data_IF_103793305929
#
_entry.id   IF_103793305929
#
_cell.length_a   1.000
_cell.length_b   1.000
_cell.length_c   1.000
_cell.angle_alpha   90.00
_cell.angle_beta   90.00
_cell.angle_gamma   90.00
#
_symmetry.space_group_name_H-M   'P 1'
#
loop_
_entity.id
_entity.type
_entity.pdbx_description
1 polymer ?
#
# COMPACT_ATOMS: atom_id res chain seq x y z
N UNK A 1 20.85 9.42 2.90
CA UNK A 1 19.89 8.04 1.96
C UNK A 1 20.62 8.85 0.72
N UNK A 2 19.31 9.70 0.17
CA UNK A 2 19.68 9.90 -1.27
C UNK A 2 20.92 10.35 -1.84
N UNK A 3 21.77 11.14 -0.94
CA UNK A 3 22.91 11.29 -1.70
C UNK A 3 24.12 10.34 -1.76
N UNK A 4 23.57 9.01 -0.57
CA UNK A 4 24.83 8.57 -0.92
C UNK A 4 24.26 7.04 -1.44
N UNK A 5 23.13 6.83 -1.80
CA UNK A 5 22.66 5.51 -2.05
C UNK A 5 22.42 5.69 -3.57
N UNK A 6 22.10 7.14 -4.46
CA UNK A 6 22.09 7.46 -5.69
C UNK A 6 22.88 7.16 -6.67
N UNK A 7 22.92 6.75 -7.77
CA UNK A 7 21.73 6.46 -8.28
C UNK A 7 20.65 5.04 -8.22
N UNK A 8 21.62 4.11 -7.55
CA UNK A 8 21.20 2.82 -7.14
C UNK A 8 19.87 2.37 -6.64
N UNK A 9 19.75 3.82 -5.62
CA UNK A 9 18.51 3.32 -5.02
C UNK A 9 17.15 3.64 -5.38
N UNK A 10 16.92 4.04 -6.66
CA UNK A 10 15.73 4.20 -7.72
C UNK A 10 15.21 2.65 -7.94
N UNK A 11 16.82 1.96 -8.02
CA UNK A 11 16.37 0.43 -8.72
C UNK A 11 15.72 -0.63 -7.39
N UNK A 12 15.68 -0.20 -6.34
CA UNK A 12 15.56 -1.19 -5.61
C UNK A 12 14.02 -1.17 -5.41
N UNK A 13 13.89 -2.64 -5.03
CA UNK A 13 12.64 -3.56 -5.11
C UNK A 13 12.54 -4.74 -4.49
N UNK A 14 13.08 -4.38 -2.79
CA UNK A 14 13.10 -5.53 -1.89
C UNK A 14 12.05 -6.50 -1.65
N UNK A 15 10.69 -5.84 -2.06
CA UNK A 15 9.73 -6.42 -2.07
C UNK A 15 8.77 -7.37 -3.58
N UNK A 16 9.65 -7.38 -4.21
CA UNK A 16 9.38 -7.85 -5.67
C UNK A 16 8.48 -7.61 -5.97
N UNK A 17 7.74 -5.73 -6.15
CA UNK A 17 6.15 -5.92 -5.95
C UNK A 17 6.27 -5.53 -8.04
N UNK A 18 5.40 -5.77 -8.77
CA UNK A 18 5.51 -5.72 -9.93
C UNK A 18 4.08 -5.37 -11.10
N UNK A 19 3.16 -5.32 -9.90
CA UNK A 19 1.95 -4.67 -10.12
C UNK A 19 2.17 -3.20 -10.74
N UNK A 20 1.06 -2.70 -12.04
CA UNK A 20 1.15 -1.33 -12.43
C UNK A 20 0.44 -0.46 -10.90
N UNK A 21 0.59 0.80 -10.89
CA UNK A 21 -0.16 1.26 -9.89
C UNK A 21 -1.42 1.84 -10.76
N UNK A 22 -2.77 1.73 -9.95
CA UNK A 22 -3.95 1.66 -10.54
C UNK A 22 -4.40 2.95 -10.63
N UNK A 23 -5.38 2.95 -12.16
CA UNK A 23 -5.16 3.90 -12.86
C UNK A 23 -6.12 4.95 -11.84
N UNK A 24 -7.15 4.34 -10.68
CA UNK A 24 -7.86 5.72 -9.96
C UNK A 24 -6.62 6.43 -9.03
N UNK A 25 -5.08 6.34 -8.88
CA UNK A 25 -4.35 7.26 -8.65
C UNK A 25 -4.31 8.23 -9.24
N UNK A 26 -4.79 8.62 -10.98
CA UNK A 26 -5.15 9.50 -11.25
C UNK A 26 -5.94 10.69 -11.64
N UNK A 27 -7.47 10.05 -11.06
CA UNK A 27 -9.08 10.38 -11.20
C UNK A 27 -9.56 10.40 -9.92
N UNK A 28 -8.97 9.63 -8.65
CA UNK A 28 -9.85 9.66 -7.70
C UNK A 28 -11.15 8.75 -7.78
N UNK A 29 -11.35 8.12 -8.53
CA UNK A 29 -12.66 7.12 -8.83
C UNK A 29 -12.14 6.23 -7.99
N UNK A 30 -12.66 5.75 -7.01
CA UNK A 30 -12.81 5.07 -6.43
C UNK A 30 -13.85 4.55 -5.16
N UNK A 31 -14.34 3.17 -4.81
CA UNK A 31 -15.30 2.88 -3.80
C UNK A 31 -14.61 3.35 -2.55
N UNK A 32 -13.48 3.20 -2.69
CA UNK A 32 -13.02 2.85 -1.03
C UNK A 32 -12.31 4.48 -0.97
N UNK A 33 -13.60 4.61 0.29
CA UNK A 33 -13.60 6.19 0.66
C UNK A 33 -12.52 7.12 1.44
N UNK A 34 -11.46 6.28 1.77
CA UNK A 34 -10.30 6.95 2.26
C UNK A 34 -9.79 7.05 0.86
N UNK A 35 -9.22 6.36 0.24
CA UNK A 35 -8.57 7.11 -1.18
C UNK A 35 -8.91 7.87 -1.76
N UNK A 36 -10.49 7.62 -2.07
CA UNK A 36 -11.35 9.00 -2.99
C UNK A 36 -11.27 10.79 -2.02
N UNK A 37 -10.98 10.02 -0.73
CA UNK A 37 -11.07 11.47 -0.35
C UNK A 37 -9.15 11.99 -0.10
N UNK A 38 -8.16 11.07 0.20
CA UNK A 38 -6.62 11.42 0.07
C UNK A 38 -6.30 11.95 -1.54
N UNK A 39 -6.69 10.94 -2.35
CA UNK A 39 -6.54 11.08 -3.96
C UNK A 39 -7.11 12.59 -4.33
N UNK A 40 -8.59 12.79 -4.12
CA UNK A 40 -9.23 13.53 -4.66
C UNK A 40 -8.66 15.07 -3.40
N UNK A 41 -8.46 15.08 -2.84
CA UNK A 41 -7.49 16.22 -1.94
C UNK A 41 -6.19 16.96 -2.80
N UNK A 42 -5.77 15.26 -2.50
CA UNK A 42 -4.28 15.78 -3.60
C UNK A 42 -4.31 16.27 -5.05
N UNK A 43 -5.50 15.42 -5.97
CA UNK A 43 -5.57 16.14 -7.16
C UNK A 43 -5.51 17.76 -7.38
N UNK A 44 -6.70 18.21 -6.48
CA UNK A 44 -7.23 19.70 -5.71
C UNK A 44 -6.55 20.60 -5.70
N UNK A 45 -5.55 19.90 -4.66
CA UNK A 45 -4.54 21.15 -3.97
C UNK A 45 -3.01 20.94 -4.18
N UNK A 46 -2.69 19.30 -4.90
CA UNK A 46 -1.64 19.11 -4.92
C UNK A 46 -0.99 19.03 -3.55
N UNK A 47 -1.49 18.85 -2.32
CA UNK A 47 -1.31 18.37 -0.75
C UNK A 47 -2.16 17.20 -0.24
N UNK A 48 -1.28 16.31 0.42
CA UNK A 48 -1.77 15.59 1.31
C UNK A 48 -1.12 15.37 2.60
N UNK A 49 -1.41 15.54 3.83
CA UNK A 49 -1.10 15.32 5.33
C UNK A 49 0.39 14.19 4.85
N UNK A 50 0.95 13.93 6.05
CA UNK A 50 2.45 12.67 6.20
C UNK A 50 1.30 11.54 5.92
N UNK A 51 0.81 11.35 6.94
CA UNK A 51 0.02 10.03 7.56
C UNK A 51 -1.19 9.72 6.11
N UNK A 52 -1.56 10.64 5.20
CA UNK A 52 -2.47 10.33 4.15
C UNK A 52 -1.44 9.69 3.29
N UNK A 53 -0.43 10.48 2.62
CA UNK A 53 0.46 9.51 2.39
C UNK A 53 1.03 8.21 2.43
N UNK A 54 1.73 8.22 3.65
CA UNK A 54 1.86 7.32 4.39
C UNK A 54 1.08 5.43 4.71
N UNK A 55 -0.09 6.28 5.13
CA UNK A 55 -0.69 5.40 5.54
C UNK A 55 -2.12 5.25 4.52
N UNK A 56 -2.55 5.80 3.90
CA UNK A 56 -3.78 5.71 2.68
C UNK A 56 -3.16 5.42 1.53
N UNK A 57 -2.54 6.22 0.45
CA UNK A 57 -2.57 6.03 -0.47
C UNK A 57 -1.01 4.67 -0.60
N UNK A 58 0.53 5.44 0.12
CA UNK A 58 1.08 4.64 0.37
C UNK A 58 0.90 2.71 0.61
N UNK A 59 0.53 3.09 1.86
CA UNK A 59 0.27 1.98 2.64
C UNK A 59 -0.72 0.75 1.74
N UNK A 60 -1.67 1.68 0.50
CA UNK A 60 -2.88 0.60 -0.52
C UNK A 60 -1.62 0.07 -1.52
N UNK A 61 -0.68 1.02 -2.14
CA UNK A 61 0.17 0.66 -3.01
C UNK A 61 1.40 -0.67 -2.88
N UNK A 62 1.61 -0.53 -1.61
CA UNK A 62 2.69 -1.36 -0.43
C UNK A 62 1.66 -1.74 -0.86
N UNK A 63 0.63 -2.72 -0.35
CA UNK A 63 -0.22 -3.93 0.05
C UNK A 63 -0.50 -4.57 -1.20
N UNK A 64 -0.64 -3.62 -2.05
CA UNK A 64 -1.48 -4.25 -3.17
C UNK A 64 -0.23 -4.59 -4.43
N UNK A 65 1.06 -4.43 -4.20
CA UNK A 65 2.43 -4.91 -4.43
C UNK A 65 2.73 -4.08 -5.87
N UNK A 66 2.42 -2.59 -5.78
CA UNK A 66 2.84 -1.49 -7.41
C UNK A 66 4.39 -1.42 -7.37
N UNK A 67 4.87 -1.41 -8.59
CA UNK A 67 6.51 -1.21 -8.49
C UNK A 67 6.57 0.16 -8.22
N UNK A 68 7.97 -0.03 -6.97
CA UNK A 68 7.97 1.17 -6.56
C UNK A 68 8.58 2.66 -6.89
N UNK A 69 8.88 2.44 -8.44
CA UNK A 69 9.09 3.76 -9.54
C UNK A 69 7.82 4.13 -9.58
N UNK A 70 6.89 3.61 -9.98
CA UNK A 70 5.70 4.11 -10.17
C UNK A 70 5.28 4.93 -9.58
N UNK A 71 5.03 4.16 -8.29
CA UNK A 71 4.33 4.86 -6.84
C UNK A 71 5.31 6.41 -6.76
N UNK A 72 7.20 6.22 -6.33
CA UNK A 72 7.52 7.22 -6.74
C UNK A 72 7.37 7.96 -8.14
N UNK A 73 7.17 7.81 -9.13
CA UNK A 73 6.81 8.69 -10.21
C UNK A 73 5.50 9.48 -9.84
N UNK A 74 4.30 9.34 -9.01
CA UNK A 74 3.32 9.60 -8.75
C UNK A 74 3.78 10.58 -7.86
N UNK A 75 4.13 10.18 -6.92
CA UNK A 75 4.29 11.65 -5.84
C UNK A 75 5.32 12.04 -6.13
N UNK A 76 6.19 12.33 -7.18
CA UNK A 76 7.08 13.13 -7.32
C UNK A 76 5.83 14.40 -8.30
N UNK A 77 4.71 13.59 -8.93
CA UNK A 77 4.60 14.29 -9.64
C UNK A 77 3.04 15.15 -9.02
N UNK A 78 2.45 14.74 -8.21
CA UNK A 78 1.34 14.91 -7.53
C UNK A 78 1.17 16.33 -6.53
N UNK A 79 3.05 16.06 -5.77
CA UNK A 79 2.24 16.89 -4.32
C UNK A 79 3.90 17.79 -4.84
N UNK A 80 3.56 19.27 -4.29
CA UNK A 80 3.85 20.24 -4.34
C UNK A 80 4.97 20.75 -4.24
N UNK A 81 4.92 20.30 -2.82
CA UNK A 81 6.45 19.77 -2.34
C UNK A 81 7.41 18.88 -2.62
N UNK A 82 6.61 17.92 -3.47
CA UNK A 82 7.74 16.55 -4.14
C UNK A 82 9.21 17.46 -4.71
N UNK A 83 10.39 17.10 -4.42
CA UNK A 83 11.66 17.12 -4.55
C UNK A 83 12.15 16.22 -4.35
N UNK A 84 13.00 15.19 -5.71
CA UNK A 84 13.34 14.14 -5.54
C UNK A 84 13.87 13.33 -4.34
N UNK A 85 15.26 14.66 -4.08
CA UNK A 85 15.55 13.93 -3.23
C UNK A 85 15.62 13.70 -1.52
N UNK A 86 13.93 14.60 -1.34
CA UNK A 86 13.07 14.48 -0.14
C UNK A 86 12.11 13.36 -0.72
N UNK A 87 11.76 13.16 -1.77
CA UNK A 87 10.93 12.24 -1.93
C UNK A 87 11.05 10.94 -1.83
N UNK A 88 11.81 10.41 -2.88
CA UNK A 88 12.53 9.29 -3.19
C UNK A 88 12.98 8.22 -2.27
N UNK A 89 13.25 8.89 -0.95
CA UNK A 89 13.47 8.13 0.31
C UNK A 89 12.28 7.88 0.94
N UNK A 90 11.03 8.58 1.04
CA UNK A 90 10.23 8.55 1.65
C UNK A 90 9.11 7.98 1.19
N UNK A 91 9.05 7.68 -0.48
CA UNK A 91 8.69 7.05 -0.73
C UNK A 91 9.11 5.79 -1.07
N UNK A 92 10.27 5.36 -1.36
CA UNK A 92 10.83 3.72 -1.97
C UNK A 92 11.29 3.53 -0.62
N UNK A 93 12.02 4.13 0.25
CA UNK A 93 12.28 3.13 1.57
C UNK A 93 11.42 3.36 2.34
N UNK A 94 10.77 4.24 2.97
CA UNK A 94 9.78 4.58 4.21
C UNK A 94 8.54 3.97 3.77
N UNK A 95 7.27 4.54 2.56
CA UNK A 95 6.17 4.19 2.07
C UNK A 95 6.69 2.51 1.82
N UNK A 96 7.21 2.56 0.85
CA UNK A 96 7.24 0.95 -0.11
C UNK A 96 8.50 -0.46 0.38
N UNK A 97 9.09 0.37 1.49
CA UNK A 97 10.19 -0.94 1.95
C UNK A 97 11.18 -1.75 0.76
N UNK A 98 11.30 -0.74 -0.33
CA UNK A 98 11.91 -1.04 -1.03
C UNK A 98 13.45 -1.12 -1.33
N UNK A 99 13.82 -0.18 0.01
CA UNK A 99 15.33 -0.40 0.38
C UNK A 99 15.51 -1.63 1.18
N UNK A 100 14.59 -2.50 1.77
CA UNK A 100 14.71 -3.58 2.64
C UNK A 100 14.68 -3.28 4.18
N UNK A 101 15.07 -1.89 4.13
CA UNK A 101 14.69 -1.46 5.57
C UNK A 101 16.06 -0.77 5.98
N UNK A 102 16.96 -0.01 4.87
CA UNK A 102 17.83 0.70 5.08
C UNK A 102 16.99 2.38 6.13
N UNK A 103 15.73 2.76 5.15
CA UNK A 103 15.11 4.05 5.75
C UNK A 103 14.42 3.45 7.00
N UNK A 104 13.30 2.37 7.00
CA UNK A 104 12.95 1.62 8.37
C UNK A 104 12.96 0.69 8.61
N UNK A 105 12.82 0.18 9.78
CA UNK A 105 13.17 -1.13 10.43
C UNK A 105 12.13 -1.67 10.35
N UNK A 106 10.84 -1.66 9.52
CA UNK A 106 9.89 -2.28 9.62
C UNK A 106 9.26 -2.07 8.68
N UNK A 107 8.41 -2.56 7.80
CA UNK A 107 7.25 -2.08 6.26
C UNK A 107 6.04 -1.50 7.46
N UNK A 108 5.46 -0.28 6.85
CA UNK A 108 4.07 0.37 7.51
C UNK A 108 3.07 -0.19 6.98
N UNK A 109 2.58 -1.94 6.90
CA UNK A 109 1.70 -2.03 6.76
C UNK A 109 0.69 -2.65 8.10
N UNK A 110 -1.07 -1.85 7.34
CA UNK A 110 -1.98 -2.33 8.62
C UNK A 110 -3.02 -2.72 7.52
N UNK A 111 -4.13 -3.53 8.40
CA UNK A 111 -5.44 -3.39 7.54
C UNK A 111 -6.31 -2.34 8.01
N UNK A 112 -7.42 -2.93 7.43
CA UNK A 112 -8.38 -1.65 7.36
C UNK A 112 -8.79 -1.26 8.85
N UNK A 113 -8.80 -1.94 9.96
CA UNK A 113 -8.46 -1.57 11.07
C UNK A 113 -8.10 -0.83 11.51
N UNK A 114 -6.66 -0.16 10.91
CA UNK A 114 -5.39 0.97 11.09
C UNK A 114 -6.85 2.31 10.83
N UNK A 115 -6.88 2.42 9.67
CA UNK A 115 -7.79 3.56 9.03
C UNK A 115 -9.30 3.85 9.86
N UNK A 116 -10.19 2.39 10.17
CA UNK A 116 -10.83 2.72 10.67
C UNK A 116 -10.67 3.69 11.78
N UNK A 117 -9.78 2.73 12.88
CA UNK A 117 -9.27 3.79 14.19
C UNK A 117 -8.77 5.28 14.14
N UNK A 118 -8.10 5.62 13.44
CA UNK A 118 -7.46 6.69 13.18
C UNK A 118 -8.09 7.77 12.03
N UNK A 119 -9.10 7.43 11.58
CA UNK A 119 -10.29 8.32 10.78
C UNK A 119 -11.41 7.84 10.78
N UNK A 120 -12.39 9.10 10.43
CA UNK A 120 -13.63 8.74 10.53
C UNK A 120 -14.25 8.28 8.80
N UNK A 121 -13.57 7.96 8.08
CA UNK A 121 -13.58 7.33 6.51
C UNK A 121 -14.11 6.21 6.51
N UNK A 122 -14.06 4.94 7.37
CA UNK A 122 -14.83 3.94 7.51
C UNK A 122 -16.05 3.96 7.60
N UNK A 123 -16.79 4.65 8.31
CA UNK A 123 -18.01 5.61 8.47
C UNK A 123 -18.85 6.02 7.05
N UNK A 124 -19.52 4.88 6.50
CA UNK A 124 -20.30 5.47 5.38
C UNK A 124 -19.39 4.81 4.36
N UNK A 125 -18.25 4.09 4.79
CA UNK A 125 -17.57 3.44 3.76
C UNK A 125 -18.85 2.02 3.09
N UNK A 126 -18.50 1.75 1.90
CA UNK A 126 -18.79 0.47 1.09
C UNK A 126 -18.58 -0.87 2.18
N UNK A 127 -16.93 -0.72 2.30
CA UNK A 127 -16.54 -1.70 2.59
C UNK A 127 -16.42 -1.67 4.37
N UNK A 128 -16.11 -3.26 4.85
CA UNK A 128 -16.26 -3.61 6.35
C UNK A 128 -14.69 -3.23 6.54
N UNK A 129 -13.96 -2.42 7.37
CA UNK A 129 -12.69 -2.82 8.05
C UNK A 129 -12.52 -3.78 8.41
N UNK A 130 -13.14 -4.86 9.29
CA UNK A 130 -13.03 -6.18 9.84
C UNK A 130 -13.19 -7.59 9.05
N UNK A 131 -13.48 -7.27 7.89
CA UNK A 131 -13.76 -8.31 6.86
C UNK A 131 -12.54 -8.52 5.75
N UNK A 132 -12.19 -9.50 5.61
CA UNK A 132 -10.63 -9.90 4.64
C UNK A 132 -11.52 -10.34 3.29
N UNK A 133 -12.87 -11.03 3.26
CA UNK A 133 -13.35 -12.09 2.52
C UNK A 133 -14.90 -11.62 2.05
N UNK A 134 -15.50 -11.43 0.94
CA UNK A 134 -16.80 -11.81 0.99
C UNK A 134 -17.22 -10.01 0.18
N UNK A 135 -18.09 -9.69 0.18
CA UNK A 135 -18.80 -8.46 -1.17
C UNK A 135 -18.07 -7.56 -0.60
N UNK A 136 -18.22 -7.14 1.06
CA UNK A 136 -18.24 -6.04 2.14
C UNK A 136 -16.89 -5.88 2.03
N UNK A 137 -15.82 -6.58 1.81
CA UNK A 137 -14.56 -7.05 2.95
C UNK A 137 -13.65 -5.50 2.27
N UNK A 138 -12.68 -4.84 3.17
CA UNK A 138 -12.17 -3.85 3.08
C UNK A 138 -11.04 -4.13 1.95
N UNK A 139 -10.66 -3.94 1.10
CA UNK A 139 -9.33 -4.17 0.26
C UNK A 139 -8.53 -4.02 1.47
N UNK A 140 -7.98 -3.20 2.31
CA UNK A 140 -6.60 -2.74 2.87
C UNK A 140 -6.30 -4.43 3.74
N UNK A 141 -7.95 -4.79 4.08
CA UNK A 141 -8.12 -5.36 5.09
C UNK A 141 -7.56 -7.13 4.50
N UNK A 142 -8.22 -7.30 3.77
CA UNK A 142 -8.19 -8.31 2.47
C UNK A 142 -6.34 -8.55 2.04
N UNK A 143 -5.78 -7.32 1.23
CA UNK A 143 -4.57 -7.21 0.83
C UNK A 143 -3.53 -7.00 1.92
N UNK A 144 -3.79 -6.72 2.84
CA UNK A 144 -2.74 -7.19 4.26
C UNK A 144 -2.22 -8.20 4.60
N UNK A 145 -3.67 -9.56 5.09
CA UNK A 145 -3.49 -10.50 4.87
C UNK A 145 -2.52 -11.78 3.88
N UNK A 146 -2.84 -10.66 2.43
CA UNK A 146 -2.57 -11.42 1.34
C UNK A 146 -1.03 -11.07 0.94
N UNK A 147 -0.80 -10.00 1.73
CA UNK A 147 0.76 -9.32 1.96
C UNK A 147 1.59 -9.95 2.94
N UNK A 148 0.99 -10.10 3.77
CA UNK A 148 1.46 -11.73 4.86
C UNK A 148 2.16 -12.60 4.49
N UNK A 149 1.11 -13.41 4.14
CA UNK A 149 1.12 -14.78 3.52
C UNK A 149 2.44 -14.50 2.09
N UNK A 150 2.48 -13.60 1.04
CA UNK A 150 2.91 -13.59 0.32
C UNK A 150 4.29 -13.59 0.46
N UNK A 151 4.51 -12.83 1.49
CA UNK A 151 5.78 -12.16 2.12
C UNK A 151 6.24 -13.37 3.12
N UNK A 152 5.71 -14.04 4.08
CA UNK A 152 6.00 -14.65 5.27
C UNK A 152 7.56 -15.16 5.56
N UNK A 153 8.17 -15.47 4.33
CA UNK A 153 9.65 -16.01 4.35
C UNK A 153 10.81 -14.49 4.47
N UNK A 154 10.08 -13.69 3.93
CA UNK A 154 11.50 -12.46 3.94
C UNK A 154 10.65 -11.90 4.88
N UNK A 155 9.69 -11.73 5.76
CA UNK A 155 9.10 -10.69 6.79
C UNK A 155 9.55 -11.70 8.18
N UNK A 156 9.65 -12.90 8.34
CA UNK A 156 10.44 -13.55 9.51
C UNK A 156 11.63 -13.20 10.00
N UNK A 157 12.44 -12.48 8.78
CA UNK A 157 13.63 -12.61 9.22
C UNK A 157 13.72 -11.21 9.86
N UNK A 158 12.41 -9.93 10.52
CA UNK A 158 12.38 -9.27 10.40
C UNK A 158 11.66 -9.23 12.06
N UNK A 159 12.12 -9.04 13.22
CA UNK A 159 12.15 -9.17 14.85
C UNK A 159 10.84 -8.86 14.78
N UNK A 160 10.28 -7.26 14.18
CA UNK A 160 9.32 -6.74 14.64
C UNK A 160 7.71 -7.20 13.81
N UNK A 161 8.10 -7.94 12.93
CA UNK A 161 6.82 -8.98 12.00
C UNK A 161 6.29 -10.01 12.65
N UNK A 162 7.69 -10.71 14.01
CA UNK A 162 6.82 -11.94 14.20
C UNK A 162 5.93 -11.56 15.07
N UNK A 163 4.80 -10.68 15.25
CA UNK A 163 3.76 -10.81 15.95
C UNK A 163 2.62 -10.66 14.88
N UNK A 164 2.51 -10.47 14.04
CA UNK A 164 1.83 -10.26 12.44
C UNK A 164 1.86 -11.60 12.12
N UNK A 165 3.06 -12.18 11.72
CA UNK A 165 3.15 -13.47 11.35
C UNK A 165 2.34 -14.32 12.17
N UNK A 166 2.45 -14.60 13.74
CA UNK A 166 2.04 -14.72 14.17
C UNK A 166 0.14 -15.15 14.17
N UNK A 167 -0.45 -13.71 14.22
CA UNK A 167 -1.61 -13.64 13.79
C UNK A 167 -1.93 -14.27 12.22
N UNK A 168 -1.51 -14.14 11.78
CA UNK A 168 -1.11 -14.92 9.93
C UNK A 168 -1.67 -16.52 10.60
N UNK A 169 -0.40 -16.85 11.38
CA UNK A 169 -0.57 -18.74 11.58
C UNK A 169 -1.74 -18.92 12.51
N UNK A 170 -2.46 -17.68 12.60
CA UNK A 170 -3.92 -18.62 13.23
C UNK A 170 -5.21 -18.67 12.75
N UNK A 171 -5.11 -17.94 10.98
CA UNK A 171 -5.55 -18.44 9.93
C UNK A 171 -5.48 -19.78 9.29
N UNK A 172 -6.57 -20.77 9.26
CA UNK A 172 -6.37 -22.09 8.46
C UNK A 172 -5.82 -21.56 6.72
N UNK A 173 -5.68 -22.69 6.47
CA UNK A 173 -5.01 -22.94 5.20
C UNK A 173 -6.39 -22.18 4.11
N UNK A 174 -7.54 -22.97 4.07
CA UNK A 174 -8.87 -22.33 3.51
C UNK A 174 -9.64 -20.77 4.06
N UNK A 175 -8.70 -20.53 4.32
CA UNK A 175 -8.91 -19.14 5.05
C UNK A 175 -8.03 -17.81 4.78
N UNK A 176 -6.76 -18.36 4.28
CA UNK A 176 -5.32 -17.58 2.99
C UNK A 176 -6.04 -17.98 1.73
N UNK A 177 -6.37 -19.48 1.65
CA UNK A 177 -6.63 -19.37 -0.01
C UNK A 177 -7.96 -18.41 -0.15
N UNK A 178 -8.53 -18.67 0.67
CA UNK A 178 -10.05 -17.54 0.32
C UNK A 178 -9.69 -15.84 0.02
N UNK A 179 -8.66 -15.66 0.82
CA UNK A 179 -8.15 -13.98 0.91
C UNK A 179 -7.11 -13.67 -0.02
N UNK A 180 -6.10 -14.85 -0.41
CA UNK A 180 -5.34 -14.72 -1.66
C UNK A 180 -6.46 -14.91 -3.27
N UNK A 181 -7.52 -15.50 -2.89
CA UNK A 181 -8.22 -15.32 -4.42
C UNK A 181 -9.10 -14.33 -4.23
N UNK A 182 -9.82 -13.48 -2.86
CA UNK A 182 -10.09 -12.22 -2.71
C UNK A 182 -9.06 -11.18 -3.57
N UNK A 183 -7.99 -10.90 -2.96
CA UNK A 183 -6.87 -10.26 -3.67
C UNK A 183 -6.65 -10.19 -4.60
N UNK A 184 -6.74 -11.26 -5.52
CA UNK A 184 -6.27 -11.48 -6.82
C UNK A 184 -7.63 -11.06 -7.75
N UNK A 185 -8.87 -11.05 -7.26
CA UNK A 185 -9.70 -10.42 -7.77
C UNK A 185 -10.05 -9.44 -7.60
N UNK A 186 -9.50 -8.68 -6.73
CA UNK A 186 -9.50 -6.98 -6.36
C UNK A 186 -8.88 -6.40 -7.03
N UNK A 187 -7.08 -7.07 -7.16
CA UNK A 187 -6.10 -6.55 -8.06
C UNK A 187 -6.62 -6.61 -9.47
N UNK A 188 -7.36 -7.65 -10.11
CA UNK A 188 -8.19 -7.32 -11.58
C UNK A 188 -9.26 -6.47 -11.92
N UNK A 189 -9.91 -6.28 -10.64
CA UNK A 189 -11.15 -5.46 -11.23
C UNK A 189 -10.53 -3.81 -11.20
N UNK A 190 -9.28 -3.33 -10.51
CA UNK A 190 -8.71 -1.91 -10.62
C UNK A 190 -7.49 -2.21 -11.36
N UNK A 191 -7.01 -2.76 -11.97
CA UNK A 191 -5.91 -3.48 -13.01
C UNK A 191 -6.04 -1.90 -13.91
N UNK A 192 -4.76 -1.29 -14.66
CA UNK A 192 -5.17 0.08 -15.50
C UNK A 192 -5.79 -0.81 -16.76
N UNK A 193 -6.89 -0.52 -17.40
CA UNK A 193 -7.57 -0.92 -18.77
C UNK A 193 -6.32 -0.91 -19.30
N UNK A 194 -6.01 -2.18 -19.96
CA UNK A 194 -4.97 -2.03 -20.81
C UNK A 194 -6.06 -1.83 -22.47
N UNK A 195 -6.20 -0.20 -22.47
CA UNK A 195 -7.51 0.13 -23.77
C UNK A 195 -6.81 1.70 -23.43
N UNK A 196 -6.28 2.10 -24.77
CA UNK A 196 -5.93 3.90 -25.34
C UNK A 196 -4.93 3.92 -25.76
#
# INVERSE_FOLDING_TARGET
>A
IYWTEMPGYLERNAMQAQADLPGFFWTGDTDMACLRDAIGQTLMHGYAHHIQRLMVTGLYALLFGVHPKQVHAWYLSVYVDAVEWVELPNTLGMSQYGDGGLMASKPYVASGKYIDRMSNHCKGCRFNPAESIGDTACPFTTLYWDYLDRHADTLAKNPRMLMQLKNLNRLSESQRAAITEQAQAHRASVAPNSGG
#
